data_IF_235019207646
#
_entry.id   IF_235019207646
#
_cell.length_a   1.000
_cell.length_b   1.000
_cell.length_c   1.000
_cell.angle_alpha   90.00
_cell.angle_beta   90.00
_cell.angle_gamma   90.00
#
_symmetry.space_group_name_H-M   'P 1'
#
loop_
_entity.id
_entity.type
_entity.pdbx_description
1 polymer ?
#
# COMPACT_ATOMS: atom_id res chain seq x y z
N UNK A 1 -15.78 0.84 2.39
CA UNK A 1 -14.96 -0.05 3.19
C UNK A 1 -15.53 -1.53 3.25
N UNK A 2 -15.18 -2.19 3.99
CA UNK A 2 -14.82 -3.76 3.97
C UNK A 2 -16.35 -3.84 5.19
N UNK A 3 -16.58 -5.28 5.25
CA UNK A 3 -17.73 -5.72 6.04
C UNK A 3 -17.70 -5.39 7.22
N UNK A 4 -16.03 -5.57 7.92
CA UNK A 4 -15.61 -5.46 9.15
C UNK A 4 -15.59 -3.70 9.86
N UNK A 5 -14.98 -3.19 8.52
CA UNK A 5 -14.93 -1.51 8.62
C UNK A 5 -16.76 -1.12 9.08
N UNK A 6 -17.30 -2.08 8.23
CA UNK A 6 -18.97 -1.93 7.88
C UNK A 6 -19.55 -1.84 9.90
N UNK A 7 -19.54 -3.28 9.75
CA UNK A 7 -19.98 -3.12 11.36
C UNK A 7 -19.44 -2.26 12.54
N UNK A 8 -18.22 -1.82 12.73
CA UNK A 8 -17.88 -0.82 13.73
C UNK A 8 -18.36 0.11 13.43
N UNK A 9 -18.23 0.98 12.19
CA UNK A 9 -18.90 2.11 11.53
C UNK A 9 -20.71 1.65 12.03
N UNK A 10 -21.43 0.92 12.21
CA UNK A 10 -22.75 1.10 12.52
C UNK A 10 -22.78 0.73 14.07
N UNK A 11 -21.74 0.04 14.76
CA UNK A 11 -22.08 0.09 16.02
C UNK A 11 -21.24 1.41 16.43
N UNK A 12 -20.59 2.18 16.27
CA UNK A 12 -20.23 3.48 16.68
C UNK A 12 -21.26 4.34 16.61
N UNK A 13 -21.72 4.16 15.44
CA UNK A 13 -23.34 5.42 14.78
C UNK A 13 -24.28 5.28 15.42
N UNK A 14 -24.88 4.16 16.22
CA UNK A 14 -25.83 3.74 16.74
C UNK A 14 -26.77 4.71 17.20
N UNK A 15 -26.90 5.35 17.85
CA UNK A 15 -27.33 6.81 18.09
C UNK A 15 -27.29 7.68 17.37
N UNK A 16 -26.76 7.45 15.79
CA UNK A 16 -26.84 8.91 14.76
C UNK A 16 -28.29 8.80 14.67
N UNK A 17 -28.51 10.31 14.35
CA UNK A 17 -30.27 10.84 14.19
C UNK A 17 -30.41 10.60 12.40
N UNK A 18 -29.03 10.13 11.75
CA UNK A 18 -29.12 9.99 10.41
C UNK A 18 -29.35 8.24 10.28
N UNK A 19 -30.61 7.90 10.97
CA UNK A 19 -31.09 6.53 10.85
C UNK A 19 -31.48 6.15 9.17
N UNK A 20 -31.85 6.44 8.21
CA UNK A 20 -31.85 6.31 6.50
C UNK A 20 -30.32 6.07 5.81
N UNK A 21 -29.07 6.72 6.42
CA UNK A 21 -27.76 6.44 5.66
C UNK A 21 -27.30 4.82 6.59
N UNK A 22 -27.53 4.99 8.02
CA UNK A 22 -27.28 3.59 8.73
C UNK A 22 -28.30 2.78 7.86
N UNK A 23 -29.47 2.18 7.62
CA UNK A 23 -30.28 1.54 7.01
C UNK A 23 -29.69 1.01 5.80
N UNK A 24 -29.26 1.95 5.08
CA UNK A 24 -28.55 1.92 3.36
C UNK A 24 -27.32 1.27 3.90
N UNK A 25 -26.58 1.77 4.43
CA UNK A 25 -25.64 1.37 4.84
C UNK A 25 -25.49 -0.44 5.43
N UNK A 26 -26.29 -0.66 6.25
CA UNK A 26 -26.64 -2.27 7.09
C UNK A 26 -27.35 -3.00 5.49
N UNK A 27 -28.03 -2.23 4.64
CA UNK A 27 -28.87 -3.25 3.63
C UNK A 27 -27.77 -3.80 2.48
N UNK A 28 -26.95 -2.55 2.25
CA UNK A 28 -25.88 -2.91 1.30
C UNK A 28 -24.84 -4.25 1.91
N UNK A 29 -24.31 -3.92 3.23
CA UNK A 29 -23.58 -5.08 3.67
C UNK A 29 -24.47 -5.98 3.66
N UNK A 30 -25.44 -6.50 3.94
CA UNK A 30 -26.15 -7.69 3.58
C UNK A 30 -26.62 -8.57 2.56
N UNK A 31 -26.42 -7.12 1.53
CA UNK A 31 -26.48 -7.77 0.16
C UNK A 31 -24.56 -8.53 0.18
N UNK A 32 -23.74 -7.53 0.40
CA UNK A 32 -22.01 -8.27 0.11
C UNK A 32 -22.05 -9.51 0.96
N UNK A 33 -22.66 -9.49 1.86
CA UNK A 33 -22.47 -11.03 2.85
C UNK A 33 -23.28 -12.19 2.03
N UNK A 34 -24.39 -11.74 1.54
CA UNK A 34 -25.37 -13.04 0.46
C UNK A 34 -24.07 -12.96 -0.81
N UNK A 35 -23.31 -12.60 -0.59
CA UNK A 35 -22.29 -12.94 -2.35
C UNK A 35 -22.72 -11.76 -3.07
N UNK A 36 -22.99 -10.70 -2.95
CA UNK A 36 -22.64 -9.29 -3.48
C UNK A 36 -20.98 -8.94 -2.93
N UNK A 37 -20.32 -8.89 -4.61
CA UNK A 37 -19.07 -8.63 -4.68
C UNK A 37 -18.79 -7.18 -3.82
N UNK A 38 -19.47 -6.22 -4.52
CA UNK A 38 -19.44 -5.11 -4.14
C UNK A 38 -20.97 -4.20 -4.26
N UNK A 39 -21.37 -3.43 -3.51
CA UNK A 39 -22.45 -2.55 -3.63
C UNK A 39 -22.07 -1.24 -3.45
N UNK A 40 -23.03 -0.17 -4.12
CA UNK A 40 -22.54 1.14 -4.28
C UNK A 40 -23.77 1.78 -3.69
N UNK A 41 -23.68 3.15 -2.86
CA UNK A 41 -24.53 4.10 -1.94
C UNK A 41 -23.69 5.12 -2.83
N UNK A 42 -25.25 6.05 -3.89
CA UNK A 42 -24.54 7.35 -4.33
C UNK A 42 -26.01 7.80 -4.32
N UNK A 43 -25.59 9.21 -4.56
CA UNK A 43 -26.34 9.97 -3.80
C UNK A 43 -27.45 10.62 -5.01
N UNK A 44 -28.25 10.22 -5.55
CA UNK A 44 -28.77 10.46 -6.43
C UNK A 44 -29.31 11.79 -6.86
N UNK A 45 -29.44 12.80 -6.16
CA UNK A 45 -30.04 14.07 -6.23
C UNK A 45 -28.47 15.15 -6.58
N UNK A 46 -27.76 14.39 -7.00
CA UNK A 46 -26.36 15.17 -7.57
C UNK A 46 -26.49 14.90 -8.43
N UNK A 47 -26.26 16.07 -8.94
CA UNK A 47 -25.82 15.68 -10.91
C UNK A 47 -24.52 15.13 -11.22
N UNK A 48 -24.50 14.22 -12.34
CA UNK A 48 -23.14 13.55 -12.81
C UNK A 48 -22.89 12.29 -11.14
N UNK A 49 -24.03 12.19 -10.25
CA UNK A 49 -23.56 11.18 -9.27
C UNK A 49 -23.13 9.50 -9.91
N UNK A 50 -24.19 9.81 -10.78
CA UNK A 50 -23.99 8.02 -11.18
C UNK A 50 -22.85 7.98 -12.31
N UNK A 51 -22.79 8.58 -13.33
CA UNK A 51 -21.53 8.82 -14.26
C UNK A 51 -20.24 8.82 -13.74
N UNK A 52 -20.34 9.66 -12.43
CA UNK A 52 -19.12 9.75 -11.52
C UNK A 52 -18.58 8.75 -10.93
N UNK A 53 -19.56 7.76 -10.73
CA UNK A 53 -19.73 6.51 -9.48
C UNK A 53 -18.83 5.51 -10.45
N UNK A 54 -19.42 5.35 -12.18
CA UNK A 54 -19.12 4.04 -12.75
C UNK A 54 -17.78 4.70 -13.26
N UNK A 55 -17.79 5.95 -13.94
CA UNK A 55 -16.46 6.32 -14.96
C UNK A 55 -15.23 7.09 -14.09
N UNK A 56 -15.40 6.99 -13.05
CA UNK A 56 -13.97 7.97 -12.17
C UNK A 56 -13.27 6.54 -11.56
N UNK A 57 -12.09 7.11 -10.86
CA UNK A 57 -10.96 5.81 -10.43
C UNK A 57 -12.05 5.64 -9.20
N UNK A 58 -12.27 6.74 -8.09
CA UNK A 58 -12.34 6.68 -6.85
C UNK A 58 -14.28 6.82 -6.75
N UNK A 59 -15.17 7.05 -8.13
CA UNK A 59 -16.47 6.96 -7.41
C UNK A 59 -17.07 8.82 -6.58
N UNK A 60 -18.26 8.35 -6.59
CA UNK A 60 -18.74 9.78 -5.46
C UNK A 60 -19.62 9.36 -4.45
N UNK A 61 -19.66 7.85 -4.64
CA UNK A 61 -20.55 7.18 -3.20
C UNK A 61 -19.63 6.61 -2.21
N UNK A 62 -20.63 5.72 -1.40
CA UNK A 62 -20.33 5.31 -0.76
C UNK A 62 -19.71 3.40 -1.30
N UNK A 63 -18.80 3.00 -1.39
CA UNK A 63 -18.90 1.14 -1.59
C UNK A 63 -18.87 0.74 -0.71
N UNK A 64 -19.45 -0.13 -0.36
CA UNK A 64 -19.30 -1.60 0.37
C UNK A 64 -18.72 -3.03 -0.52
N UNK A 65 -18.04 -3.72 -0.13
CA UNK A 65 -17.22 -4.60 -0.60
C UNK A 65 -16.94 -5.65 0.53
N UNK A 66 -17.51 -7.00 -0.41
CA UNK A 66 -17.35 -8.65 1.14
C UNK A 66 -15.95 -8.41 0.45
N UNK A 67 -15.10 -8.89 -0.43
CA UNK A 67 -14.06 -8.83 -0.26
C UNK A 67 -12.86 -7.54 -0.66
N UNK A 68 -11.38 -8.15 0.18
CA UNK A 68 -10.29 -6.99 -0.38
C UNK A 68 -10.71 -6.18 -1.56
N UNK A 69 -10.95 -4.80 -1.53
CA UNK A 69 -10.61 -4.21 -2.74
C UNK A 69 -10.07 -4.39 -3.61
N UNK A 70 -8.75 -4.83 -2.81
CA UNK A 70 -7.47 -4.45 -4.03
C UNK A 70 -6.50 -5.93 -2.98
N UNK A 71 -5.58 -6.48 -3.88
CA UNK A 71 -5.41 -7.58 -3.97
C UNK A 71 -2.90 -7.39 -3.51
N UNK A 72 -2.48 -7.71 -3.13
CA UNK A 72 -0.99 -7.60 -2.98
C UNK A 72 -1.03 -9.21 -3.63
N UNK A 73 0.00 -9.14 -5.00
CA UNK A 73 0.75 -9.87 -5.55
C UNK A 73 1.85 -9.64 -5.99
N UNK A 74 2.43 -10.29 -6.94
CA UNK A 74 4.48 -10.88 -7.34
C UNK A 74 4.04 -9.65 -8.29
N UNK A 75 4.79 -9.48 -8.41
CA UNK A 75 5.12 -8.08 -10.05
C UNK A 75 5.47 -9.05 -10.87
N UNK A 76 4.81 -8.90 -12.17
CA UNK A 76 5.12 -9.59 -13.23
C UNK A 76 5.36 -8.99 -14.42
N UNK A 77 6.39 -9.23 -15.35
CA UNK A 77 6.43 -8.40 -16.30
C UNK A 77 6.17 -7.41 -16.94
N UNK A 78 4.84 -7.79 -16.93
CA UNK A 78 3.73 -6.95 -17.75
C UNK A 78 2.92 -5.79 -16.67
N UNK A 79 3.32 -5.76 -15.40
CA UNK A 79 3.58 -4.61 -14.79
C UNK A 79 4.21 -3.66 -14.74
N UNK A 80 5.66 -3.58 -15.20
CA UNK A 80 6.25 -2.94 -15.09
C UNK A 80 6.28 -1.78 -15.83
N UNK A 81 5.55 -1.44 -16.83
CA UNK A 81 5.13 0.26 -17.46
C UNK A 81 4.60 0.80 -16.24
N UNK A 82 3.03 -0.24 -15.59
CA UNK A 82 2.25 0.81 -14.61
C UNK A 82 3.20 1.17 -13.11
N UNK A 83 3.81 0.35 -13.03
CA UNK A 83 4.98 0.30 -11.88
C UNK A 83 6.00 1.54 -11.69
N UNK A 84 6.73 1.62 -13.21
CA UNK A 84 6.95 2.75 -13.72
C UNK A 84 6.23 4.26 -13.35
N UNK A 85 5.26 3.69 -13.82
CA UNK A 85 4.21 5.33 -13.77
C UNK A 85 4.08 5.58 -12.12
N UNK A 86 3.46 4.72 -11.39
CA UNK A 86 3.39 4.95 -10.37
C UNK A 86 4.19 5.48 -9.14
N UNK A 87 5.52 5.19 -9.61
CA UNK A 87 7.04 5.63 -9.37
C UNK A 87 7.67 7.17 -9.29
N UNK A 88 7.10 7.43 -10.60
CA UNK A 88 6.98 8.37 -10.85
C UNK A 88 7.35 10.13 -10.20
N UNK A 89 6.36 10.28 -9.62
CA UNK A 89 5.94 11.35 -9.60
C UNK A 89 6.82 11.30 -7.95
N UNK A 90 7.45 10.40 -7.40
CA UNK A 90 8.11 10.15 -6.26
C UNK A 90 9.74 10.19 -7.00
N UNK A 91 9.79 9.91 -7.99
CA UNK A 91 11.32 10.19 -8.38
C UNK A 91 11.36 11.54 -8.53
N UNK A 92 10.48 12.20 -9.71
CA UNK A 92 10.52 13.40 -9.99
C UNK A 92 10.86 14.44 -8.22
N UNK A 93 9.92 14.22 -7.60
CA UNK A 93 9.71 14.49 -6.26
C UNK A 93 11.15 14.12 -5.31
N UNK A 94 12.18 13.45 -6.05
CA UNK A 94 13.19 13.20 -5.62
C UNK A 94 13.29 12.43 -4.64
N UNK A 95 12.02 11.72 -4.00
CA UNK A 95 11.73 10.44 -3.12
C UNK A 95 12.32 8.98 -3.19
N UNK A 96 12.24 8.84 -4.47
CA UNK A 96 12.98 7.49 -4.62
C UNK A 96 13.55 7.54 -6.30
N UNK A 97 14.68 7.11 -6.28
CA UNK A 97 15.90 6.63 -6.91
C UNK A 97 14.58 6.04 -8.60
N UNK A 98 15.52 6.69 -9.31
CA UNK A 98 14.72 6.23 -10.97
C UNK A 98 15.08 4.64 -11.06
N UNK A 99 14.20 3.92 -11.48
CA UNK A 99 14.59 2.35 -12.15
C UNK A 99 14.41 2.56 -13.74
N UNK A 100 15.16 1.50 -14.05
CA UNK A 100 14.65 1.25 -15.79
C UNK A 100 14.07 0.25 -16.13
N UNK A 101 13.62 -0.23 -16.51
CA UNK A 101 12.86 -1.50 -16.96
C UNK A 101 13.55 -2.86 -16.92
N UNK A 102 14.90 -2.59 -17.50
CA UNK A 102 15.83 -3.79 -17.00
C UNK A 102 16.12 -4.11 -15.73
N UNK A 103 16.66 -2.84 -15.21
CA UNK A 103 16.34 -2.90 -13.64
C UNK A 103 15.06 -3.72 -12.72
N UNK A 104 14.00 -3.27 -13.08
CA UNK A 104 13.12 -4.12 -12.38
C UNK A 104 12.94 -5.54 -12.84
N UNK A 105 13.05 -5.79 -14.06
CA UNK A 105 12.96 -6.94 -14.51
C UNK A 105 13.55 -8.20 -13.68
N UNK A 106 15.20 -7.49 -13.58
CA UNK A 106 16.37 -8.24 -13.16
C UNK A 106 16.31 -8.66 -11.72
N UNK A 107 15.19 -7.82 -10.78
CA UNK A 107 15.16 -8.19 -9.38
C UNK A 107 13.20 -8.16 -9.45
N UNK A 108 12.31 -8.77 -10.10
CA UNK A 108 11.58 -8.69 -10.14
C UNK A 108 10.68 -9.99 -9.33
N UNK A 109 11.69 -10.32 -8.87
CA UNK A 109 11.10 -11.47 -7.89
C UNK A 109 11.04 -10.93 -6.33
N UNK A 110 11.55 -9.48 -6.39
CA UNK A 110 11.30 -9.07 -4.98
C UNK A 110 10.36 -7.61 -4.67
N UNK A 111 10.12 -7.94 -6.11
CA UNK A 111 8.63 -6.48 -5.77
C UNK A 111 7.61 -7.38 -5.69
N UNK A 112 6.38 -6.75 -5.07
CA UNK A 112 5.28 -6.26 -4.90
C UNK A 112 4.42 -5.02 -5.44
N UNK A 113 3.23 -5.59 -5.95
CA UNK A 113 2.49 -4.73 -6.37
C UNK A 113 0.70 -4.68 -5.70
N UNK A 114 0.52 -3.47 -5.52
CA UNK A 114 -1.11 -3.63 -4.76
C UNK A 114 -2.13 -3.50 -6.12
N UNK A 115 -2.98 -4.00 -6.81
CA UNK A 115 -3.75 -4.19 -7.61
C UNK A 115 -5.22 -3.80 -7.36
N UNK A 116 -5.94 -2.99 -7.85
CA UNK A 116 -7.50 -2.64 -7.88
C UNK A 116 -7.90 -2.59 -9.00
N UNK A 117 -8.92 -3.33 -9.28
CA UNK A 117 -9.73 -3.44 -10.37
C UNK A 117 -8.87 -3.60 -11.76
N UNK A 118 -7.98 -4.68 -11.95
CA UNK A 118 -7.02 -4.66 -13.02
C UNK A 118 -5.67 -3.89 -13.08
N UNK A 119 -5.99 -2.41 -12.88
CA UNK A 119 -4.53 -1.31 -12.41
C UNK A 119 -3.86 -1.22 -10.98
N UNK A 120 -2.55 -1.34 -11.46
CA UNK A 120 -1.45 -1.07 -10.08
C UNK A 120 -1.76 0.20 -9.92
N UNK A 121 -1.48 0.12 -8.00
CA UNK A 121 -2.11 1.18 -7.82
C UNK A 121 -1.02 1.43 -5.99
N UNK A 122 -0.11 0.67 -6.32
CA UNK A 122 0.97 0.61 -5.63
C UNK A 122 2.32 -0.47 -6.23
N UNK A 123 3.43 -0.21 -5.28
CA UNK A 123 4.49 -1.34 -5.51
C UNK A 123 5.24 -1.04 -4.37
N UNK A 124 6.56 -2.37 -4.00
CA UNK A 124 7.57 -2.03 -2.89
C UNK A 124 8.01 -3.10 -3.04
N UNK A 125 9.42 -3.04 -3.04
CA UNK A 125 10.37 -4.14 -2.79
C UNK A 125 10.87 -4.55 -1.36
N UNK A 126 10.93 -5.71 -1.76
CA UNK A 126 11.90 -6.48 -0.34
C UNK A 126 13.31 -7.75 -0.99
N UNK A 127 14.50 -6.42 -0.74
CA UNK A 127 15.67 -6.89 -1.07
C UNK A 127 16.20 -7.63 0.42
N UNK A 128 16.42 -8.80 -0.11
CA UNK A 128 17.25 -9.95 1.14
C UNK A 128 18.85 -9.90 0.91
N UNK A 129 19.28 -9.73 1.60
CA UNK A 129 21.01 -9.75 1.72
C UNK A 129 21.40 -10.63 2.23
N UNK A 130 22.69 -11.24 1.98
CA UNK A 130 23.27 -12.49 2.53
C UNK A 130 24.12 -12.19 3.72
N UNK A 131 23.68 -11.27 4.51
CA UNK A 131 23.57 -11.33 5.97
C UNK A 131 22.32 -11.71 7.05
N UNK A 132 21.44 -11.96 6.06
CA UNK A 132 19.58 -11.97 7.02
C UNK A 132 19.62 -10.92 7.22
N UNK A 133 19.58 -9.90 6.60
CA UNK A 133 19.03 -8.28 6.75
C UNK A 133 18.57 -8.49 5.24
N UNK A 134 17.10 -7.44 5.17
CA UNK A 134 16.52 -7.51 4.42
C UNK A 134 15.78 -5.38 4.30
N UNK A 135 15.96 -4.83 3.18
CA UNK A 135 15.41 -3.44 2.76
C UNK A 135 13.89 -3.82 2.21
N UNK A 136 12.76 -2.91 2.76
CA UNK A 136 12.48 -2.68 2.60
C UNK A 136 12.61 -0.81 1.48
N UNK A 137 12.43 -1.08 0.18
CA UNK A 137 12.71 -0.13 -1.18
C UNK A 137 11.75 0.35 -1.54
N UNK A 138 11.66 1.04 -2.89
CA UNK A 138 10.56 1.69 -4.18
C UNK A 138 9.26 1.45 -3.44
N UNK A 139 8.86 1.92 -2.21
CA UNK A 139 7.61 1.87 -1.79
C UNK A 139 6.57 3.24 -2.35
N UNK A 140 5.87 2.85 -3.58
CA UNK A 140 4.84 3.94 -3.83
C UNK A 140 3.75 3.67 -3.98
N UNK A 141 2.78 4.40 -3.78
CA UNK A 141 1.52 4.69 -3.73
C UNK A 141 0.56 5.57 -4.28
N UNK A 142 0.23 5.59 -5.71
CA UNK A 142 -0.59 6.31 -6.11
C UNK A 142 -1.24 7.76 -5.45
N UNK A 143 -1.20 8.18 -5.40
CA UNK A 143 -1.87 9.61 -4.59
C UNK A 143 -3.36 9.79 -4.74
N UNK A 144 -3.87 9.28 -5.68
CA UNK A 144 -5.78 9.28 -5.84
C UNK A 144 -5.89 7.83 -4.36
N UNK A 145 -5.10 6.99 -4.33
CA UNK A 145 -5.30 5.58 -3.28
C UNK A 145 -5.08 6.07 -1.78
N UNK A 146 -4.01 6.73 -2.01
CA UNK A 146 -3.45 7.20 -0.58
C UNK A 146 -3.95 6.93 1.02
N UNK A 147 -5.03 7.62 0.44
CA UNK A 147 -5.68 7.59 1.81
C UNK A 147 -6.41 6.32 2.24
N UNK A 148 -5.99 4.92 1.36
CA UNK A 148 -6.85 3.16 1.59
C UNK A 148 -6.06 2.63 1.93
N UNK A 149 -5.27 2.90 3.15
CA UNK A 149 -4.38 2.87 3.90
C UNK A 149 -3.66 1.35 2.99
N UNK A 150 -3.51 1.81 1.73
CA UNK A 150 -2.96 0.43 1.08
C UNK A 150 -1.09 0.68 1.49
N UNK A 151 -0.42 1.66 1.72
CA UNK A 151 0.80 1.54 2.04
C UNK A 151 0.89 0.70 3.43
N UNK A 152 0.63 1.30 4.77
CA UNK A 152 0.64 0.23 6.01
C UNK A 152 0.57 -1.21 6.01
N UNK A 153 -0.72 -1.92 4.58
CA UNK A 153 -0.74 -3.01 4.26
C UNK A 153 0.21 -3.73 3.41
N UNK A 154 0.93 -3.00 2.39
CA UNK A 154 2.35 -3.26 1.61
C UNK A 154 3.57 -3.61 2.74
N UNK A 155 3.39 -3.03 3.52
CA UNK A 155 4.71 -2.94 4.48
C UNK A 155 4.67 -4.30 5.41
N UNK A 156 3.45 -4.84 6.06
CA UNK A 156 2.95 -5.64 6.74
C UNK A 156 3.13 -6.93 5.85
N UNK A 157 2.75 -6.48 4.84
CA UNK A 157 2.40 -8.08 3.38
C UNK A 157 4.31 -8.64 3.62
N UNK A 158 5.19 -6.94 3.27
CA UNK A 158 6.61 -7.14 3.33
C UNK A 158 7.17 -7.50 4.70
N UNK A 159 6.71 -7.35 5.85
CA UNK A 159 7.78 -7.63 7.17
C UNK A 159 6.53 -9.08 7.22
N UNK A 160 5.72 -9.95 6.95
CA UNK A 160 4.90 -11.23 7.13
C UNK A 160 5.98 -12.11 6.12
N UNK A 161 6.44 -11.68 5.07
CA UNK A 161 7.02 -12.17 3.81
C UNK A 161 8.90 -12.26 4.06
N UNK A 162 9.34 -11.54 4.98
CA UNK A 162 10.63 -11.51 5.69
C UNK A 162 10.88 -12.34 6.66
N UNK A 163 9.77 -12.05 7.88
CA UNK A 163 9.43 -13.41 8.40
C UNK A 163 9.85 -14.81 8.18
N UNK A 164 9.06 -14.88 6.98
CA UNK A 164 8.92 -16.41 6.55
C UNK A 164 9.82 -16.89 5.87
N UNK A 165 11.12 -15.76 5.48
CA UNK A 165 12.38 -16.21 4.74
C UNK A 165 13.54 -16.12 5.92
N UNK A 166 13.06 -16.27 7.01
CA UNK A 166 14.32 -15.92 8.60
C UNK A 166 15.25 -15.16 8.15
N UNK A 167 14.53 -13.53 7.52
CA UNK A 167 15.31 -12.72 7.89
C UNK A 167 15.44 -12.20 9.46
N UNK A 168 16.86 -11.57 9.70
CA UNK A 168 16.66 -10.72 11.62
C UNK A 168 15.90 -9.73 11.46
N UNK A 169 16.30 -8.78 10.45
CA UNK A 169 16.00 -7.48 10.67
C UNK A 169 15.48 -7.30 8.90
N UNK A 170 14.60 -5.98 9.38
CA UNK A 170 14.50 -5.15 7.92
C UNK A 170 14.63 -3.58 8.13
N UNK A 171 15.47 -2.91 6.94
CA UNK A 171 15.70 -1.70 7.49
C UNK A 171 15.26 -1.13 6.15
N UNK A 172 15.26 0.53 6.58
CA UNK A 172 14.34 1.32 5.29
C UNK A 172 15.66 2.53 4.89
N UNK A 173 15.20 3.11 4.35
CA UNK A 173 16.59 4.11 3.81
C UNK A 173 15.51 5.99 3.25
N UNK A 174 15.07 6.40 3.94
CA UNK A 174 13.91 7.37 3.64
C UNK A 174 14.57 8.84 4.07
N UNK A 175 14.28 9.69 2.84
CA UNK A 175 14.71 11.29 2.95
C UNK A 175 13.57 12.10 3.51
N UNK A 176 12.26 11.84 3.61
CA UNK A 176 10.87 12.38 4.44
C UNK A 176 9.90 11.53 5.20
N UNK A 177 9.89 10.37 5.07
CA UNK A 177 8.93 9.55 5.68
C UNK A 177 9.35 9.09 7.26
N UNK A 178 9.99 9.50 7.96
CA UNK A 178 10.66 9.05 8.67
C UNK A 178 9.91 8.92 9.58
N UNK A 179 8.82 9.93 10.40
CA UNK A 179 7.51 9.56 11.06
C UNK A 179 6.92 8.49 11.12
N UNK A 180 5.87 8.50 9.67
CA UNK A 180 5.75 7.45 9.46
C UNK A 180 5.92 6.14 9.61
N UNK A 181 7.44 5.60 9.40
CA UNK A 181 8.27 4.28 9.71
C UNK A 181 7.97 4.07 11.20
N UNK A 182 8.12 5.08 11.89
CA UNK A 182 8.71 5.20 13.46
C UNK A 182 7.15 4.89 13.91
N UNK A 183 6.17 5.13 13.99
CA UNK A 183 4.61 4.68 14.21
C UNK A 183 4.62 3.00 13.48
N UNK A 184 5.05 2.71 12.82
CA UNK A 184 4.94 1.26 12.11
C UNK A 184 6.09 0.25 13.55
N UNK A 185 6.75 0.94 14.09
CA UNK A 185 7.81 0.38 14.76
C UNK A 185 9.42 0.54 14.22
N UNK A 186 9.61 0.52 13.28
CA UNK A 186 10.99 1.13 12.64
C UNK A 186 11.91 2.29 13.62
N UNK A 187 12.98 1.77 14.76
CA UNK A 187 13.24 3.06 14.88
C UNK A 187 14.77 3.63 14.19
N UNK A 188 15.57 4.73 14.44
CA UNK A 188 16.56 5.06 13.73
C UNK A 188 18.09 4.50 13.99
N UNK A 189 18.92 4.30 12.78
CA UNK A 189 19.86 3.30 13.12
C UNK A 189 20.83 3.96 12.23
N UNK A 190 21.77 3.54 12.59
CA UNK A 190 23.58 3.70 11.56
C UNK A 190 23.52 3.75 10.10
N UNK A 191 23.88 4.43 9.50
CA UNK A 191 24.06 3.69 7.95
C UNK A 191 25.09 2.58 8.01
N UNK A 192 26.47 2.78 9.11
CA UNK A 192 27.29 1.42 8.89
C UNK A 192 26.77 0.16 9.41
N UNK A 193 25.95 0.02 9.83
CA UNK A 193 24.66 -1.10 9.93
C UNK A 193 24.27 -2.09 8.92
N UNK A 194 24.13 -1.10 7.67
CA UNK A 194 23.77 -1.78 6.39
C UNK A 194 24.68 -2.74 5.64
N UNK A 195 24.26 -3.65 5.10
CA UNK A 195 24.47 -4.76 4.35
C UNK A 195 25.87 -4.30 4.03
N UNK A 196 27.12 -5.08 3.33
CA UNK A 196 28.05 -4.51 2.84
C UNK A 196 27.88 -4.02 1.34
N UNK A 197 27.03 -4.99 0.32
CA UNK A 197 26.36 -5.20 -1.04
C UNK A 197 25.53 -3.60 -0.45
N UNK A 198 24.91 -3.23 -0.07
CA UNK A 198 24.28 -1.88 0.15
C UNK A 198 25.17 -1.09 0.43
N UNK A 199 25.60 -0.84 1.54
CA UNK A 199 26.47 0.28 1.39
C UNK A 199 27.62 0.59 0.14
N UNK A 200 27.91 -0.24 -0.63
CA UNK A 200 28.62 0.26 -1.85
C UNK A 200 28.02 0.96 -2.83
N UNK A 201 26.40 0.68 -2.92
CA UNK A 201 25.68 1.61 -4.10
C UNK A 201 24.78 2.91 -2.60
N UNK A 202 25.25 2.86 -1.78
CA UNK A 202 24.79 4.09 -1.11
C UNK A 202 25.73 5.15 -1.17
N UNK A 203 24.62 6.74 -1.47
CA UNK A 203 25.37 7.64 -1.50
C UNK A 203 25.04 8.84 -0.83
N UNK A 204 26.45 9.11 0.17
CA UNK A 204 26.01 10.19 1.04
C UNK A 204 24.89 11.23 1.11
N UNK A 205 25.60 11.94 -0.35
CA UNK A 205 24.62 13.01 -1.12
C UNK A 205 23.09 13.15 -0.99
N UNK A 206 22.16 11.74 -1.15
CA UNK A 206 21.43 11.65 -0.79
C UNK A 206 20.56 12.27 0.52
N UNK A 207 21.40 12.12 1.85
CA UNK A 207 21.19 12.74 3.00
C UNK A 207 20.02 11.21 3.55
N UNK A 208 19.60 10.31 3.01
CA UNK A 208 18.96 9.46 3.27
C UNK A 208 19.23 8.75 4.82
N UNK A 209 18.23 8.40 5.49
CA UNK A 209 18.41 8.28 6.93
C UNK A 209 17.85 6.89 7.19
N UNK A 210 18.97 6.13 7.78
CA UNK A 210 18.40 4.10 7.81
C UNK A 210 17.20 4.71 9.39
N UNK A 211 16.29 3.58 9.39
CA UNK A 211 15.57 3.06 10.30
C UNK A 211 15.81 1.47 9.62
N UNK A 212 15.62 0.66 11.58
CA UNK A 212 15.42 -0.19 11.24
C UNK A 212 14.31 -1.15 12.07
N UNK A 213 13.69 -2.35 11.90
CA UNK A 213 12.79 -3.32 12.29
C UNK A 213 13.59 -4.77 12.71
N UNK A 214 13.56 -4.44 13.83
CA UNK A 214 13.86 -6.13 14.29
C UNK A 214 12.85 -7.04 13.87
N UNK A 215 13.05 -8.47 13.84
CA UNK A 215 12.40 -9.03 13.55
C UNK A 215 12.37 -10.55 14.07
N UNK A 216 13.23 -10.65 14.61
CA UNK A 216 13.72 -12.06 15.68
C UNK A 216 12.61 -12.59 16.13
N UNK A 217 12.57 -14.08 15.83
CA UNK A 217 11.39 -14.76 16.25
C UNK A 217 11.29 -14.82 17.89
#
# INVERSE_FOLDING_TARGET
>A
MNLEELELFLQANENSPDKKTLSLLSTAGKACRNGVTRAHIVNGSSDGALPCEIFSELGSGTMIYSQNYGSIRQMTQQDIPAVLTVMRPFVEQKILLPRTDYQLLEKINDYIVYEIDGGIRACAALHIYSDNQAEIAAVAVDETFSNLGIGPKMIEFLIKRAKSRNVKSIFILTTRTSDWFEKIGFRSDKTESMPEERKALWSPERNSKLFRLNICP
#
